data_IF_713402610922
#
_entry.id   IF_713402610922
#
_cell.length_a   1.000
_cell.length_b   1.000
_cell.length_c   1.000
_cell.angle_alpha   90.00
_cell.angle_beta   90.00
_cell.angle_gamma   90.00
#
_symmetry.space_group_name_H-M   'P 1'
#
loop_
_entity.id
_entity.type
_entity.pdbx_description
1 polymer ?
#
# COMPACT_ATOMS: atom_id res chain seq x y z
N UNK A 1 -12.06 22.70 24.74
CA UNK A 1 -11.85 22.41 23.40
C UNK A 1 -9.91 22.29 23.87
N UNK A 2 -9.22 21.06 23.56
CA UNK A 2 -7.61 21.41 23.79
C UNK A 2 -7.52 20.93 21.72
N UNK A 3 -6.62 22.17 21.34
CA UNK A 3 -6.24 21.75 20.22
C UNK A 3 -4.53 20.48 20.05
N UNK A 4 -4.83 20.37 18.49
CA UNK A 4 -3.61 19.44 18.30
C UNK A 4 -3.19 19.58 17.56
N UNK A 5 -2.07 19.30 17.07
CA UNK A 5 -0.80 19.48 16.19
C UNK A 5 -1.41 18.60 14.66
N UNK A 6 -1.76 18.81 13.31
CA UNK A 6 -1.97 18.39 12.65
C UNK A 6 -1.20 18.66 11.02
N UNK A 7 -1.35 18.30 9.96
CA UNK A 7 -1.01 18.67 8.62
C UNK A 7 -1.75 18.54 7.94
N UNK A 8 -2.47 19.77 7.52
CA UNK A 8 -3.42 20.18 6.57
C UNK A 8 -3.15 20.98 5.02
N UNK A 9 -3.73 20.26 4.37
CA UNK A 9 -4.21 20.33 3.07
C UNK A 9 -5.19 21.15 2.10
N UNK A 10 -5.03 22.70 2.16
CA UNK A 10 -5.84 23.46 2.13
C UNK A 10 -7.04 23.76 0.63
N UNK A 11 -6.32 23.12 -0.34
CA UNK A 11 -6.76 22.80 -1.43
C UNK A 11 -6.23 22.01 -2.27
N UNK A 12 -6.63 20.71 -2.81
CA UNK A 12 -6.18 19.89 -3.86
C UNK A 12 -4.68 20.30 -4.78
N UNK A 13 -3.55 20.25 -4.87
CA UNK A 13 -2.38 20.41 -5.24
C UNK A 13 -2.01 21.00 -4.49
N UNK A 14 -2.01 22.00 -3.75
CA UNK A 14 -1.68 22.87 -2.68
C UNK A 14 -0.45 22.39 -2.11
N UNK A 15 0.30 23.39 -1.17
CA UNK A 15 1.16 22.87 -0.08
C UNK A 15 0.67 22.44 1.22
N UNK A 16 1.37 21.51 2.11
CA UNK A 16 0.77 21.18 3.30
C UNK A 16 1.52 22.11 4.11
N UNK A 17 0.73 22.23 5.12
CA UNK A 17 1.33 22.75 6.22
C UNK A 17 1.10 22.19 7.68
N UNK A 18 1.54 22.50 8.63
CA UNK A 18 1.52 22.12 9.73
C UNK A 18 0.58 23.20 10.66
N UNK A 19 -0.77 22.74 11.21
CA UNK A 19 -1.69 23.79 11.52
C UNK A 19 -2.10 22.76 13.08
N UNK A 20 -2.58 24.10 13.58
CA UNK A 20 -2.87 23.84 15.46
C UNK A 20 -4.63 24.07 14.92
N UNK A 21 -4.88 22.48 15.23
CA UNK A 21 -6.66 22.25 14.82
C UNK A 21 -7.40 21.78 16.26
N UNK A 22 -8.58 22.07 16.48
CA UNK A 22 -9.40 21.36 17.58
C UNK A 22 -9.20 19.86 17.60
N UNK A 23 -8.84 19.37 18.56
CA UNK A 23 -9.17 17.90 18.79
C UNK A 23 -10.75 17.21 18.26
N UNK A 24 -10.87 16.22 17.63
CA UNK A 24 -12.22 15.93 17.24
C UNK A 24 -12.88 14.81 18.18
N UNK A 25 -14.00 14.99 18.17
CA UNK A 25 -14.82 14.38 19.58
C UNK A 25 -15.38 13.40 18.21
N UNK A 26 -15.36 11.84 18.90
CA UNK A 26 -15.91 10.81 17.72
C UNK A 26 -17.43 11.01 17.71
N UNK A 27 -18.33 11.03 16.58
CA UNK A 27 -19.55 11.08 16.06
C UNK A 27 -20.17 9.63 16.71
N UNK A 28 -21.26 9.26 16.96
CA UNK A 28 -22.07 8.07 17.51
C UNK A 28 -21.50 6.94 17.75
N UNK A 29 -21.00 6.25 16.27
CA UNK A 29 -20.34 4.86 15.74
C UNK A 29 -19.17 4.93 15.12
N UNK A 30 -18.38 6.03 15.93
CA UNK A 30 -16.78 6.75 15.58
C UNK A 30 -15.90 6.09 17.21
N UNK A 31 -14.78 5.98 17.00
CA UNK A 31 -13.56 6.07 17.73
C UNK A 31 -13.03 7.09 17.47
N UNK A 32 -12.16 7.98 18.78
CA UNK A 32 -10.78 8.79 18.57
C UNK A 32 -9.86 7.76 18.90
N UNK A 33 -8.62 7.72 17.70
CA UNK A 33 -7.61 7.12 18.68
C UNK A 33 -6.42 7.89 18.30
N UNK A 34 -5.69 8.09 19.68
CA UNK A 34 -4.48 8.58 19.78
C UNK A 34 -3.45 8.26 18.29
N UNK A 35 -2.99 8.75 17.35
CA UNK A 35 -2.17 8.49 16.24
C UNK A 35 -0.90 8.14 17.37
N UNK A 36 -0.28 6.83 16.57
CA UNK A 36 1.47 6.78 17.58
C UNK A 36 2.27 6.34 15.68
N UNK A 37 1.59 6.19 14.96
CA UNK A 37 2.24 5.80 13.57
C UNK A 37 1.51 6.01 12.47
N UNK A 38 1.78 6.68 11.28
CA UNK A 38 1.23 6.60 10.16
C UNK A 38 2.13 6.50 8.56
N UNK A 39 2.23 5.79 7.98
CA UNK A 39 2.61 5.52 7.03
C UNK A 39 2.78 7.36 5.99
N UNK A 40 3.88 7.25 5.24
CA UNK A 40 3.86 7.92 3.86
C UNK A 40 3.78 7.38 3.22
N UNK A 41 2.80 8.25 2.10
CA UNK A 41 2.79 6.87 0.45
C UNK A 41 2.49 7.71 -0.40
N UNK A 42 3.00 7.29 -1.41
CA UNK A 42 2.51 7.68 -2.93
C UNK A 42 1.38 7.90 -3.11
N UNK A 43 -0.02 6.91 -2.53
CA UNK A 43 -1.29 7.16 -2.72
C UNK A 43 -1.50 8.21 -2.35
N UNK A 44 -1.53 8.91 -0.85
CA UNK A 44 -1.61 9.94 -0.13
C UNK A 44 -0.99 10.86 -1.36
N UNK A 45 0.14 11.34 -1.83
CA UNK A 45 0.89 11.95 -2.51
C UNK A 45 -0.27 11.96 -3.94
N UNK A 46 -0.27 10.89 -4.43
CA UNK A 46 -1.49 10.90 -5.30
C UNK A 46 -2.99 12.06 -5.29
N UNK A 47 -3.25 11.19 -3.61
CA UNK A 47 -4.73 11.78 -3.20
C UNK A 47 -4.31 13.74 -3.00
N UNK A 48 -3.19 13.90 -2.45
CA UNK A 48 -3.07 15.44 -2.49
C UNK A 48 -3.32 16.35 -4.23
N UNK A 49 -2.74 15.62 -4.53
CA UNK A 49 -2.90 16.34 -6.58
C UNK A 49 -4.09 15.60 -7.02
N UNK A 50 -5.26 15.79 -6.07
CA UNK A 50 -6.38 15.48 -6.99
C UNK A 50 -7.07 14.40 -7.76
N UNK A 51 -5.65 13.07 -7.73
CA UNK A 51 -5.79 11.86 -8.22
C UNK A 51 -6.98 10.97 -7.84
N UNK A 52 -6.95 11.09 -6.87
CA UNK A 52 -8.04 9.56 -6.50
C UNK A 52 -9.66 10.55 -6.28
N UNK A 53 -9.80 11.92 -5.93
CA UNK A 53 -11.47 12.44 -5.93
C UNK A 53 -10.15 13.92 -5.96
N UNK A 54 -11.05 15.06 -7.00
CA UNK A 54 -10.96 16.32 -6.89
C UNK A 54 -11.84 17.10 -6.44
N UNK A 55 -13.15 16.57 -6.01
CA UNK A 55 -13.87 17.57 -5.62
C UNK A 55 -13.72 19.01 -4.21
N UNK A 56 -13.91 19.97 -4.83
CA UNK A 56 -12.83 21.18 -4.10
C UNK A 56 -13.79 21.24 -2.66
N UNK A 57 -15.16 20.70 -2.63
CA UNK A 57 -15.58 20.76 -1.12
C UNK A 57 -15.15 19.73 -0.07
N UNK A 58 -14.21 19.01 -0.60
CA UNK A 58 -13.60 17.87 0.08
C UNK A 58 -12.34 18.07 1.03
N UNK A 59 -12.24 19.37 0.53
CA UNK A 59 -10.64 20.43 1.24
C UNK A 59 -11.08 21.65 2.16
N UNK A 60 -10.81 22.31 2.92
CA UNK A 60 -9.56 21.63 3.68
C UNK A 60 -9.42 20.36 4.38
N UNK A 61 -8.69 19.58 4.41
CA UNK A 61 -8.13 18.04 4.57
C UNK A 61 -6.96 17.59 5.38
N UNK A 62 -7.10 16.91 6.43
CA UNK A 62 -6.04 16.14 7.20
C UNK A 62 -5.78 15.39 6.27
N UNK A 63 -4.25 14.91 5.62
CA UNK A 63 -4.21 13.53 4.68
C UNK A 63 -3.47 12.43 5.44
N UNK A 64 -3.34 11.40 5.04
CA UNK A 64 -3.29 10.41 6.11
C UNK A 64 -3.73 9.17 6.03
N UNK A 65 -3.77 7.88 5.72
CA UNK A 65 -4.76 6.90 5.67
C UNK A 65 -4.29 5.73 6.67
N UNK A 66 -2.80 5.01 6.09
CA UNK A 66 -2.03 3.89 6.70
C UNK A 66 -1.83 4.13 8.03
N UNK A 67 -2.50 3.60 9.27
CA UNK A 67 -1.98 4.23 10.52
C UNK A 67 -2.12 3.17 11.58
N UNK A 68 -1.61 3.19 12.58
CA UNK A 68 -1.66 2.49 13.86
C UNK A 68 -1.75 3.63 14.99
N UNK A 69 -2.50 2.79 15.74
CA UNK A 69 -2.48 3.72 17.34
C UNK A 69 -3.20 3.32 18.51
N UNK A 70 -4.46 4.37 19.89
CA UNK A 70 -4.19 4.02 20.33
C UNK A 70 -5.92 4.27 20.30
N UNK A 71 -6.68 3.57 20.89
CA UNK A 71 -7.90 4.22 21.12
C UNK A 71 -8.76 4.93 22.11
N UNK A 72 -8.70 6.20 21.68
CA UNK A 72 -8.46 7.42 22.99
C UNK A 72 -9.93 7.58 23.90
N UNK A 73 -11.11 8.06 22.99
CA UNK A 73 -12.26 7.90 22.83
C UNK A 73 -13.40 7.02 22.41
N UNK A 74 -14.64 7.03 22.43
CA UNK A 74 -15.65 6.11 21.79
C UNK A 74 -16.79 6.93 21.92
N UNK A 75 -17.42 6.99 20.78
CA UNK A 75 -18.74 7.61 20.48
C UNK A 75 -19.81 6.76 21.04
N UNK A 76 -20.76 7.37 21.53
CA UNK A 76 -22.26 6.89 22.32
C UNK A 76 -22.53 5.02 21.77
N UNK A 77 -22.65 5.04 20.76
CA UNK A 77 -23.17 3.15 20.39
C UNK A 77 -21.88 2.62 20.05
N UNK A 78 -20.67 2.68 20.22
CA UNK A 78 -19.49 2.06 20.41
C UNK A 78 -19.45 0.82 21.47
N UNK A 79 -19.41 -0.01 21.24
CA UNK A 79 -19.63 -1.48 22.22
C UNK A 79 -18.36 -2.63 21.79
N UNK A 80 -17.65 -2.56 20.17
CA UNK A 80 -17.07 -3.06 19.69
C UNK A 80 -15.60 -2.88 20.04
N UNK A 81 -15.21 -1.85 20.77
CA UNK A 81 -13.72 -1.15 20.76
C UNK A 81 -13.54 -1.06 22.83
N UNK A 82 -12.36 -0.90 23.08
CA UNK A 82 -12.60 -0.29 24.62
C UNK A 82 -11.05 0.77 24.62
N UNK A 83 -11.47 1.87 25.11
CA UNK A 83 -10.28 2.73 25.68
C UNK A 83 -9.29 2.25 25.86
N UNK A 84 -7.95 2.53 25.55
CA UNK A 84 -6.65 1.64 25.70
C UNK A 84 -6.43 0.89 24.56
N UNK A 85 -7.00 0.37 23.72
CA UNK A 85 -6.57 -0.96 22.70
C UNK A 85 -6.07 -0.57 21.78
N UNK A 86 -4.81 -1.27 21.18
CA UNK A 86 -4.46 -1.12 19.72
C UNK A 86 -4.91 -1.18 18.86
N UNK A 87 -4.86 -0.75 18.10
CA UNK A 87 -5.73 -1.08 16.22
C UNK A 87 -4.92 -0.47 15.46
N UNK A 88 -5.05 -0.54 14.08
CA UNK A 88 -4.79 0.22 13.22
C UNK A 88 -5.68 -0.12 11.97
N UNK A 89 -5.54 1.04 11.31
CA UNK A 89 -6.90 1.47 10.19
C UNK A 89 -7.00 0.47 9.01
N UNK A 90 -8.13 -0.13 8.74
CA UNK A 90 -8.97 -0.17 7.72
C UNK A 90 -9.20 0.86 6.61
N UNK A 91 -8.27 1.72 5.93
CA UNK A 91 -8.46 3.32 4.99
C UNK A 91 -9.48 3.30 4.51
N UNK A 92 -10.54 2.24 3.58
CA UNK A 92 -11.37 2.11 2.71
C UNK A 92 -12.93 2.43 3.52
N UNK A 93 -13.35 3.27 3.17
CA UNK A 93 -15.02 3.74 3.73
C UNK A 93 -15.94 2.84 3.21
N UNK A 94 -16.22 1.60 3.72
CA UNK A 94 -17.43 0.77 3.17
C UNK A 94 -18.80 0.68 3.38
N UNK A 95 -19.41 0.50 2.44
CA UNK A 95 -20.81 -0.03 3.39
C UNK A 95 -21.51 -1.01 4.40
N UNK A 96 -20.23 -2.63 4.46
CA UNK A 96 -20.78 -3.44 5.50
C UNK A 96 -21.57 -4.28 5.05
N UNK A 97 -22.85 -3.96 3.77
CA UNK A 97 -23.82 -4.31 4.13
C UNK A 97 -24.31 -5.06 2.67
N UNK A 98 -23.63 -4.68 1.29
CA UNK A 98 -23.58 -5.12 0.24
C UNK A 98 -23.00 -6.56 -0.42
N UNK A 99 -23.15 -7.33 -0.83
CA UNK A 99 -23.40 -8.35 -1.33
C UNK A 99 -21.54 -8.43 -1.15
N UNK A 100 -20.68 -7.97 -1.32
CA UNK A 100 -19.31 -7.65 -1.47
C UNK A 100 -18.93 -7.82 0.17
N UNK A 101 -19.44 -6.89 0.29
CA UNK A 101 -18.52 -6.72 2.16
C UNK A 101 -19.47 -8.01 2.78
N UNK A 102 -20.21 -8.26 2.23
CA UNK A 102 -21.07 -9.86 3.31
C UNK A 102 -20.30 -11.34 3.15
N UNK A 103 -19.21 -11.17 1.69
CA UNK A 103 -18.46 -12.22 1.46
C UNK A 103 -16.96 -12.13 2.05
N UNK A 104 -16.87 -11.08 2.58
CA UNK A 104 -15.95 -10.30 2.97
C UNK A 104 -14.54 -9.96 2.16
N UNK A 105 -15.50 -9.43 1.04
CA UNK A 105 -14.62 -8.55 -0.32
C UNK A 105 -14.97 -7.19 -0.02
N UNK A 106 -14.41 -6.74 0.91
CA UNK A 106 -14.58 -5.07 0.94
C UNK A 106 -14.15 -4.13 0.03
N UNK A 107 -12.94 -4.82 -0.07
CA UNK A 107 -12.24 -4.19 -1.35
C UNK A 107 -12.97 -3.91 -2.31
N UNK A 108 -14.09 -4.42 -2.82
CA UNK A 108 -15.47 -4.61 -3.94
C UNK A 108 -16.15 -4.27 -3.65
N UNK A 109 -16.58 -3.32 -2.32
CA UNK A 109 -17.48 -2.68 -2.19
C UNK A 109 -18.31 -2.24 -3.09
N UNK A 110 -19.82 -2.21 -3.27
CA UNK A 110 -20.41 -1.34 -4.50
C UNK A 110 -20.96 0.10 -4.33
N UNK A 111 -20.89 0.13 -2.69
CA UNK A 111 -21.17 1.36 -2.00
C UNK A 111 -20.70 1.84 -1.03
N UNK A 112 -19.22 2.01 -1.92
CA UNK A 112 -17.79 2.73 -1.47
C UNK A 112 -17.98 4.21 -1.23
N UNK A 113 -17.59 4.52 -0.11
CA UNK A 113 -18.16 6.23 0.77
C UNK A 113 -16.77 6.67 0.16
N UNK A 114 -15.87 6.16 -0.15
CA UNK A 114 -14.50 6.70 -0.30
C UNK A 114 -13.04 6.31 0.81
N UNK A 115 -12.01 6.84 0.64
CA UNK A 115 -10.97 6.83 1.67
C UNK A 115 -10.91 7.63 3.02
N UNK A 116 -9.88 7.17 3.83
CA UNK A 116 -9.55 8.47 4.73
C UNK A 116 -8.80 8.86 4.65
N UNK A 117 -8.31 10.24 4.85
CA UNK A 117 -7.23 11.04 4.51
C UNK A 117 -7.81 11.58 2.90
N UNK A 118 -9.08 11.28 2.35
CA UNK A 118 -9.40 12.10 1.35
C UNK A 118 -10.97 12.28 1.30
N UNK A 119 -11.84 11.47 1.34
CA UNK A 119 -13.53 11.80 1.60
C UNK A 119 -14.01 12.06 3.06
N UNK A 120 -12.73 12.03 4.14
CA UNK A 120 -12.68 11.68 5.43
C UNK A 120 -11.48 12.55 5.88
N UNK A 121 -11.56 13.06 7.46
CA UNK A 121 -9.54 13.20 7.60
C UNK A 121 -8.92 12.14 8.03
N UNK A 122 -7.56 12.31 7.66
CA UNK A 122 -6.67 11.25 7.50
C UNK A 122 -5.61 11.34 9.00
N UNK A 123 -4.58 10.89 9.10
CA UNK A 123 -4.08 10.32 10.44
C UNK A 123 -2.36 11.09 10.52
N UNK A 124 -2.46 12.11 9.52
CA UNK A 124 -1.66 12.81 9.73
C UNK A 124 -1.51 14.26 10.81
N UNK A 125 -1.86 13.82 11.90
CA UNK A 125 -2.43 14.26 12.73
C UNK A 125 -2.09 13.57 14.20
N UNK A 126 -2.46 14.09 15.61
CA UNK A 126 -1.98 13.51 17.06
C UNK A 126 -3.32 12.57 16.95
N UNK A 127 -4.62 13.12 16.32
CA UNK A 127 -5.63 12.62 16.80
C UNK A 127 -6.78 12.60 15.74
N UNK A 128 -6.95 11.08 15.16
CA UNK A 128 -7.97 10.82 13.76
C UNK A 128 -9.59 10.33 14.71
N UNK A 129 -10.79 10.74 14.18
CA UNK A 129 -12.17 9.87 14.77
C UNK A 129 -12.23 9.31 13.28
N UNK A 130 -12.51 7.81 13.34
CA UNK A 130 -13.46 7.13 12.10
C UNK A 130 -14.34 6.14 13.00
N UNK A 131 -15.06 5.78 11.67
CA UNK A 131 -15.95 4.66 11.68
C UNK A 131 -15.20 3.57 12.61
N UNK A 132 -15.67 3.08 13.94
CA UNK A 132 -15.31 1.85 14.40
C UNK A 132 -15.29 0.73 13.63
N UNK A 133 -16.36 0.37 12.66
CA UNK A 133 -15.83 -0.92 11.72
C UNK A 133 -14.56 -0.70 11.03
N UNK A 134 -13.75 0.71 10.55
CA UNK A 134 -12.73 0.93 10.00
C UNK A 134 -11.57 0.72 11.15
N UNK A 135 -11.41 -0.02 12.45
CA UNK A 135 -10.68 -0.09 13.37
C UNK A 135 -10.57 -1.34 13.53
N UNK A 136 -9.26 -2.14 13.09
CA UNK A 136 -8.85 -3.27 13.04
C UNK A 136 -7.86 -3.39 14.63
N UNK A 137 -8.17 -4.52 15.60
CA UNK A 137 -7.21 -4.68 16.57
C UNK A 137 -5.97 -5.16 16.40
N UNK A 138 -4.97 -4.61 16.93
CA UNK A 138 -3.55 -5.77 17.02
C UNK A 138 -3.09 -6.19 17.96
N UNK A 139 -1.97 -7.20 17.93
CA UNK A 139 -1.83 -7.54 19.44
C UNK A 139 -0.20 -6.37 19.73
N UNK A 140 -0.39 -6.49 21.72
CA UNK A 140 0.50 -4.88 21.81
C UNK A 140 2.03 -5.38 21.46
N UNK A 141 2.45 -6.51 20.81
CA UNK A 141 3.69 -7.08 20.59
C UNK A 141 4.07 -6.57 19.39
N UNK A 142 3.06 -5.95 18.78
CA UNK A 142 3.48 -5.70 17.29
C UNK A 142 3.80 -4.25 17.27
N UNK A 143 5.05 -3.52 16.91
CA UNK A 143 5.22 -1.92 17.13
C UNK A 143 4.20 -1.11 16.33
N UNK A 144 3.52 -0.16 16.34
CA UNK A 144 2.56 1.04 15.54
C UNK A 144 3.70 1.33 14.54
N UNK A 145 4.51 1.51 13.97
CA UNK A 145 4.98 1.42 12.85
C UNK A 145 4.81 0.14 11.98
N UNK A 146 5.25 -0.92 12.88
CA UNK A 146 5.00 -1.65 11.85
C UNK A 146 3.79 -2.29 11.64
N UNK A 147 2.14 -2.03 12.43
CA UNK A 147 0.99 -2.35 12.47
C UNK A 147 0.59 -1.09 11.56
N UNK A 148 1.54 -0.29 11.48
CA UNK A 148 0.71 1.04 10.28
C UNK A 148 1.32 0.78 9.13
N UNK A 149 2.00 0.13 8.58
CA UNK A 149 2.77 -0.18 7.61
C UNK A 149 2.11 -1.53 6.74
N UNK A 150 1.71 -2.42 7.81
CA UNK A 150 1.03 -3.49 7.54
C UNK A 150 -0.48 -3.33 7.05
N UNK A 151 -0.85 -2.39 6.94
CA UNK A 151 -2.62 -1.66 6.91
C UNK A 151 -2.30 -1.09 5.18
N UNK A 152 -1.90 -1.13 4.57
CA UNK A 152 -1.32 -1.04 3.22
C UNK A 152 -0.13 -1.88 2.48
N UNK A 153 0.74 -1.03 3.54
CA UNK A 153 2.70 -1.56 2.96
C UNK A 153 2.73 -3.13 2.95
N UNK A 154 1.78 -3.96 3.09
CA UNK A 154 1.87 -5.59 3.37
C UNK A 154 0.37 -5.94 2.78
N UNK A 155 -0.60 -5.65 3.60
CA UNK A 155 -1.84 -6.13 2.68
C UNK A 155 -1.86 -5.62 1.48
N UNK A 156 -1.76 -5.19 1.02
CA UNK A 156 -1.47 -4.58 -0.40
C UNK A 156 -0.86 -6.22 -1.07
N UNK A 157 0.48 -6.13 -0.72
CA UNK A 157 1.19 -7.43 -1.30
C UNK A 157 0.55 -8.74 -1.39
N UNK A 158 -0.06 -8.84 0.24
CA UNK A 158 -1.17 -10.02 0.59
C UNK A 158 -1.50 -10.58 -0.26
N UNK A 159 -3.08 -9.42 -0.94
CA UNK A 159 -3.72 -9.39 -1.76
C UNK A 159 -3.04 -9.56 -2.94
N UNK A 160 -2.26 -9.47 -3.40
CA UNK A 160 -1.71 -9.28 -5.02
C UNK A 160 -1.01 -10.94 -5.11
N UNK A 161 -0.67 -11.42 -3.94
CA UNK A 161 0.15 -12.85 -3.95
C UNK A 161 -1.37 -13.47 -3.59
N UNK A 162 -2.21 -13.16 -2.77
CA UNK A 162 -3.54 -14.26 -3.18
C UNK A 162 -4.36 -13.99 -4.63
N UNK A 163 -4.34 -13.35 -5.11
CA UNK A 163 -5.66 -12.91 -6.23
C UNK A 163 -4.31 -14.03 -7.72
N UNK A 164 -3.27 -13.75 -7.51
CA UNK A 164 -2.11 -14.36 -8.13
C UNK A 164 -1.66 -16.02 -7.76
N UNK A 165 -2.48 -16.23 -7.06
CA UNK A 165 -2.26 -17.38 -6.31
C UNK A 165 -0.76 -17.92 -6.47
N UNK A 166 0.19 -17.47 -5.97
CA UNK A 166 1.46 -17.41 -5.94
C UNK A 166 2.08 -18.01 -4.43
N UNK A 167 2.99 -19.19 -5.12
CA UNK A 167 3.47 -20.22 -4.25
C UNK A 167 4.73 -20.87 -4.61
N UNK A 168 4.76 -22.00 -4.19
CA UNK A 168 6.43 -22.57 -4.41
C UNK A 168 6.28 -23.03 -6.11
N UNK A 169 7.54 -23.08 -6.03
CA UNK A 169 8.01 -22.90 -8.05
C UNK A 169 7.68 -21.68 -9.40
N UNK A 170 6.82 -20.56 -8.38
CA UNK A 170 6.41 -19.82 -9.65
C UNK A 170 7.53 -18.74 -9.56
N UNK A 171 8.13 -18.21 -10.71
CA UNK A 171 8.80 -17.33 -11.13
C UNK A 171 8.34 -15.64 -11.42
N UNK A 172 8.11 -14.68 -10.23
CA UNK A 172 7.49 -13.97 -9.72
C UNK A 172 8.40 -12.80 -10.08
N UNK A 173 8.02 -11.87 -11.38
CA UNK A 173 8.52 -10.71 -11.64
C UNK A 173 7.22 -9.20 -11.04
N UNK A 174 8.71 -8.59 -9.99
CA UNK A 174 7.96 -7.40 -9.21
C UNK A 174 8.50 -6.30 -10.56
N UNK A 175 7.77 -5.21 -10.99
CA UNK A 175 7.97 -4.76 -11.48
C UNK A 175 7.73 -3.00 -10.40
N UNK A 176 8.72 -2.25 -10.20
CA UNK A 176 8.81 -1.38 -8.68
C UNK A 176 9.61 -2.25 -7.26
N UNK A 177 10.26 -3.83 -7.78
CA UNK A 177 10.93 -4.51 -6.56
C UNK A 177 11.31 -3.49 -5.28
N UNK A 178 11.95 -2.43 -5.85
CA UNK A 178 12.59 -1.68 -4.90
C UNK A 178 11.59 -0.66 -4.09
N UNK A 179 10.46 -0.73 -4.50
CA UNK A 179 9.36 0.56 -4.21
C UNK A 179 9.31 -0.29 -3.01
N UNK A 180 8.30 0.98 -2.24
CA UNK A 180 7.47 0.86 -1.02
C UNK A 180 6.54 -0.58 -1.31
N UNK A 181 5.88 -0.47 -1.96
CA UNK A 181 4.84 -1.92 -1.92
C UNK A 181 6.00 -2.81 -2.49
N UNK A 182 6.76 -2.56 -3.52
CA UNK A 182 7.41 -3.66 -4.16
C UNK A 182 8.64 -4.61 -3.10
N UNK A 183 9.10 -3.83 -2.33
CA UNK A 183 10.18 -4.56 -1.42
C UNK A 183 9.29 -5.95 -0.45
N UNK A 184 8.27 -5.23 -0.01
CA UNK A 184 7.38 -6.45 0.55
C UNK A 184 6.52 -7.86 -0.09
N UNK A 185 6.15 -7.25 -1.42
CA UNK A 185 5.59 -8.34 -2.44
C UNK A 185 6.92 -9.40 -2.62
N UNK A 186 8.22 -8.16 -2.69
CA UNK A 186 8.97 -9.65 -3.16
C UNK A 186 9.58 -10.57 -1.44
N UNK A 187 9.62 -9.73 -0.42
CA UNK A 187 9.63 -10.96 0.65
C UNK A 187 8.62 -11.55 0.76
N UNK A 188 7.56 -11.39 0.83
CA UNK A 188 5.96 -12.47 0.67
C UNK A 188 6.14 -13.14 -0.39
N UNK A 189 6.41 -12.75 -1.76
CA UNK A 189 6.67 -13.95 -2.50
C UNK A 189 7.69 -15.08 -2.54
N UNK A 190 8.91 -14.65 -1.78
CA UNK A 190 9.87 -15.77 -1.31
C UNK A 190 9.59 -16.34 -0.43
N UNK A 191 8.68 -16.07 0.45
CA UNK A 191 8.28 -16.33 1.90
C UNK A 191 7.48 -17.63 1.40
N UNK A 192 6.77 -17.24 0.45
CA UNK A 192 5.96 -18.50 -0.26
C UNK A 192 6.42 -19.33 -1.38
N UNK A 193 7.57 -19.50 -1.31
CA UNK A 193 8.24 -20.32 -2.25
C UNK A 193 8.82 -19.78 -3.44
N UNK A 194 8.32 -18.89 -4.29
CA UNK A 194 8.67 -18.05 -4.86
C UNK A 194 10.25 -17.86 -5.38
N UNK A 195 10.76 -18.09 -6.70
CA UNK A 195 11.77 -17.68 -6.95
C UNK A 195 11.30 -15.64 -7.54
N UNK A 196 12.29 -15.07 -7.13
CA UNK A 196 11.46 -13.35 -7.29
C UNK A 196 12.75 -12.53 -7.83
N UNK A 197 11.93 -11.83 -9.10
CA UNK A 197 12.62 -10.94 -9.81
C UNK A 197 12.30 -9.38 -9.88
N UNK A 198 13.23 -9.15 -8.56
CA UNK A 198 13.08 -7.48 -8.38
C UNK A 198 13.52 -6.77 -9.28
N UNK A 199 12.60 -6.02 -10.25
CA UNK A 199 12.94 -5.18 -11.31
C UNK A 199 12.62 -3.62 -11.26
N UNK A 200 13.79 -2.78 -10.95
CA UNK A 200 13.55 -1.58 -10.64
C UNK A 200 14.57 -0.94 -11.86
N UNK A 201 14.10 0.28 -12.32
CA UNK A 201 14.67 1.37 -13.40
C UNK A 201 16.45 2.47 -12.75
N UNK A 202 15.93 2.32 -11.33
CA UNK A 202 17.55 3.20 -10.10
C UNK A 202 18.10 1.93 -9.45
N UNK A 203 18.98 1.39 -10.02
CA UNK A 203 20.02 0.62 -9.74
C UNK A 203 20.86 0.83 -8.42
N UNK A 204 20.71 1.36 -7.57
CA UNK A 204 20.98 1.86 -6.45
C UNK A 204 20.14 2.08 -5.75
N UNK A 205 19.21 1.85 -5.37
CA UNK A 205 17.96 0.99 -4.68
C UNK A 205 17.73 -0.68 -4.45
N UNK A 206 18.58 -1.26 -5.75
CA UNK A 206 18.41 -2.90 -5.41
C UNK A 206 19.72 -3.35 -4.94
N UNK A 207 20.48 -2.79 -4.49
CA UNK A 207 21.21 -2.94 -3.53
C UNK A 207 20.83 -2.95 -2.13
N UNK A 208 19.78 -2.19 -1.86
CA UNK A 208 19.21 -2.55 -0.54
C UNK A 208 17.84 -3.50 -0.67
N UNK A 209 17.33 -4.08 -1.62
CA UNK A 209 16.68 -5.69 -2.07
C UNK A 209 17.44 -6.58 -1.45
N UNK A 210 18.35 -6.26 -1.95
CA UNK A 210 19.57 -7.93 -1.66
C UNK A 210 19.53 -7.85 -0.11
N UNK A 211 20.01 -6.73 0.78
CA UNK A 211 20.09 -6.67 1.72
C UNK A 211 19.08 -7.33 2.68
N UNK A 212 17.67 -5.94 2.48
CA UNK A 212 16.71 -6.96 2.89
C UNK A 212 15.58 -7.98 2.21
N UNK A 213 16.05 -8.48 1.56
CA UNK A 213 15.07 -9.73 1.07
C UNK A 213 16.95 -11.04 0.85
N UNK A 214 15.94 -12.21 0.99
CA UNK A 214 16.47 -13.31 0.93
C UNK A 214 16.99 -13.76 -0.32
N UNK A 215 17.78 -14.88 -0.27
CA UNK A 215 18.77 -15.66 -1.44
C UNK A 215 17.45 -15.85 -3.18
N UNK A 216 16.32 -15.96 -2.46
CA UNK A 216 14.80 -16.68 -3.59
C UNK A 216 15.06 -14.84 -4.24
N UNK A 217 15.20 -13.65 -4.38
CA UNK A 217 15.18 -12.56 -4.71
C UNK A 217 16.38 -12.18 -5.37
N UNK A 218 16.39 -12.02 -6.82
CA UNK A 218 17.64 -11.44 -7.91
C UNK A 218 16.95 -10.01 -8.26
N UNK A 219 17.85 -9.04 -7.99
CA UNK A 219 17.71 -7.61 -8.73
C UNK A 219 18.10 -7.71 -10.05
N UNK A 220 17.28 -6.64 -10.79
CA UNK A 220 16.98 -6.92 -12.20
C UNK A 220 17.45 -5.30 -12.47
N UNK A 221 17.80 -4.84 -13.42
CA UNK A 221 17.89 -3.29 -13.84
C UNK A 221 16.97 -3.50 -15.02
N UNK A 222 15.89 -2.80 -14.81
CA UNK A 222 15.07 -2.83 -16.10
C UNK A 222 15.21 -1.47 -16.51
N UNK A 223 16.15 -0.88 -16.29
CA UNK A 223 16.71 0.43 -17.30
C UNK A 223 17.04 -0.10 -18.80
N UNK A 224 18.06 -1.18 -18.63
CA UNK A 224 18.47 -1.61 -19.80
C UNK A 224 17.68 -2.07 -20.98
N UNK A 225 18.25 -2.10 -22.12
CA UNK A 225 17.14 -2.31 -23.38
C UNK A 225 16.47 -3.44 -23.66
N UNK A 226 17.80 -4.85 -23.46
CA UNK A 226 17.45 -5.87 -23.53
C UNK A 226 16.67 -6.18 -22.76
N UNK A 227 15.93 -5.43 -21.40
CA UNK A 227 14.87 -6.34 -19.97
C UNK A 227 14.01 -7.37 -20.39
N UNK A 228 13.31 -7.48 -21.35
CA UNK A 228 12.36 -9.12 -21.81
C UNK A 228 13.86 -9.69 -21.88
N UNK A 229 14.96 -10.09 -22.41
CA UNK A 229 15.93 -11.04 -22.93
C UNK A 229 16.61 -11.49 -21.44
N UNK A 230 17.03 -10.70 -20.48
CA UNK A 230 17.20 -10.65 -18.98
C UNK A 230 16.36 -11.05 -18.42
N UNK A 231 15.38 -11.33 -18.56
CA UNK A 231 14.09 -11.68 -17.28
C UNK A 231 14.28 -13.30 -17.87
N UNK A 232 14.43 -13.53 -19.12
CA UNK A 232 14.57 -14.86 -19.45
C UNK A 232 15.68 -15.45 -19.13
N UNK A 233 16.91 -14.92 -19.29
CA UNK A 233 18.11 -15.42 -18.68
C UNK A 233 17.87 -15.89 -16.89
N UNK A 234 17.17 -14.73 -16.68
CA UNK A 234 17.27 -14.92 -15.04
C UNK A 234 16.16 -16.36 -14.44
N UNK A 235 15.79 -16.32 -15.54
CA UNK A 235 14.64 -18.01 -15.47
C UNK A 235 15.32 -19.12 -15.81
N UNK A 236 14.74 -20.35 -15.07
CA UNK A 236 15.37 -22.11 -15.24
C UNK A 236 15.08 -22.33 -16.67
N UNK A 237 15.77 -22.66 -17.92
CA UNK A 237 15.61 -22.78 -18.77
C UNK A 237 14.97 -21.51 -20.11
N UNK A 238 15.71 -20.30 -19.66
CA UNK A 238 15.14 -19.35 -20.28
C UNK A 238 13.31 -19.32 -20.68
N UNK A 239 12.49 -19.60 -19.56
CA UNK A 239 11.11 -19.84 -19.93
C UNK A 239 10.71 -18.19 -19.46
N UNK A 240 10.90 -17.76 -18.61
CA UNK A 240 10.55 -16.19 -18.48
C UNK A 240 9.62 -16.07 -16.89
N UNK A 241 9.47 -14.82 -16.26
CA UNK A 241 8.19 -15.47 -15.37
C UNK A 241 7.07 -15.87 -15.91
N UNK A 242 6.29 -16.51 -14.56
CA UNK A 242 4.97 -16.95 -15.32
C UNK A 242 4.04 -16.24 -14.34
N UNK A 243 4.78 -15.15 -13.22
CA UNK A 243 3.28 -13.66 -12.65
C UNK A 243 4.69 -12.68 -12.82
N UNK A 244 3.77 -11.62 -13.47
CA UNK A 244 4.51 -10.61 -13.42
C UNK A 244 3.51 -9.50 -12.20
N UNK A 245 4.25 -9.12 -11.48
CA UNK A 245 3.04 -7.82 -11.06
C UNK A 245 3.80 -6.29 -11.29
N UNK A 246 2.46 -5.62 -11.31
CA UNK A 246 3.17 -4.02 -11.70
C UNK A 246 2.79 -3.30 -10.65
N UNK A 247 3.49 -2.52 -9.98
CA UNK A 247 3.37 -1.72 -8.98
C UNK A 247 3.59 -0.13 -9.70
N UNK A 248 4.08 0.39 -11.19
CA UNK A 248 4.57 1.29 -11.84
C UNK A 248 3.99 1.63 -13.14
N UNK A 249 3.04 1.24 -13.82
CA UNK A 249 2.27 1.39 -14.54
C UNK A 249 3.11 1.96 -15.33
N UNK A 250 4.54 1.76 -15.83
CA UNK A 250 5.43 2.16 -17.08
C UNK A 250 5.20 0.89 -18.22
N UNK A 251 4.61 1.86 -19.61
CA UNK A 251 4.07 0.56 -20.32
C UNK A 251 5.15 0.12 -21.12
N UNK A 252 6.36 0.66 -21.28
CA UNK A 252 7.11 -0.13 -22.38
C UNK A 252 7.82 -1.69 -21.44
N UNK A 253 8.02 -1.10 -19.61
CA UNK A 253 8.25 -2.29 -18.64
C UNK A 253 7.58 -3.09 -19.15
N UNK A 254 5.82 -2.81 -18.92
CA UNK A 254 5.51 -3.62 -18.83
C UNK A 254 5.03 -4.45 -20.09
N UNK A 255 5.19 -3.72 -21.55
CA UNK A 255 5.27 -4.77 -22.75
C UNK A 255 6.57 -5.61 -22.56
N UNK A 256 7.65 -4.91 -22.27
CA UNK A 256 8.51 -6.22 -22.28
C UNK A 256 8.42 -7.01 -21.59
N UNK A 257 8.08 -7.28 -20.09
CA UNK A 257 7.56 -8.46 -19.19
C UNK A 257 6.43 -9.53 -19.88
N UNK A 258 5.51 -8.41 -20.69
CA UNK A 258 4.70 -9.36 -20.95
C UNK A 258 5.44 -10.11 -22.37
N UNK A 259 6.06 -9.43 -23.31
CA UNK A 259 6.69 -10.58 -24.24
C UNK A 259 7.75 -11.75 -23.48
N UNK A 260 8.11 -11.61 -22.50
CA UNK A 260 8.96 -12.33 -21.81
C UNK A 260 8.22 -13.61 -20.86
N UNK A 261 6.79 -13.42 -20.70
CA UNK A 261 5.91 -13.74 -19.96
C UNK A 261 5.85 -15.45 -20.56
N UNK A 262 6.28 -16.47 -19.83
CA UNK A 262 5.85 -17.58 -20.15
C UNK A 262 4.65 -18.35 -20.38
N UNK A 263 4.42 -19.32 -21.04
CA UNK A 263 3.17 -19.78 -21.50
C UNK A 263 1.96 -20.17 -20.27
N UNK A 264 0.81 -20.13 -20.45
CA UNK A 264 -0.16 -19.95 -19.18
C UNK A 264 0.36 -19.03 -17.99
N UNK A 265 1.06 -17.67 -17.99
CA UNK A 265 1.38 -16.64 -17.36
C UNK A 265 0.52 -15.37 -17.10
N UNK A 266 0.63 -15.12 -16.18
CA UNK A 266 -0.36 -13.45 -15.73
C UNK A 266 0.34 -12.40 -15.20
N UNK A 267 -0.20 -11.43 -15.74
CA UNK A 267 -0.09 -9.69 -15.28
C UNK A 267 -1.00 -9.83 -14.11
N UNK A 268 -0.83 -9.20 -13.10
CA UNK A 268 -1.41 -8.41 -11.85
C UNK A 268 -0.94 -6.83 -11.48
N UNK A 269 -1.80 -5.72 -12.23
CA UNK A 269 -1.59 -4.63 -12.20
C UNK A 269 -2.29 -3.97 -10.68
N UNK A 270 -1.36 -3.08 -10.17
CA UNK A 270 -2.52 -2.28 -9.16
C UNK A 270 -2.18 -0.71 -9.41
N UNK A 271 -1.55 -0.77 -10.36
CA UNK A 271 -1.81 0.81 -10.86
C UNK A 271 -2.70 1.61 -11.23
N UNK A 272 -2.91 3.03 -11.13
CA UNK A 272 -3.97 3.72 -11.47
C UNK A 272 -3.89 4.54 -12.46
N UNK A 273 -3.64 4.82 -13.81
CA UNK A 273 -3.13 5.38 -14.16
C UNK A 273 -4.26 5.98 -15.19
N UNK A 274 -4.71 7.27 -15.45
CA UNK A 274 -5.70 7.23 -16.12
C UNK A 274 -5.38 7.57 -17.60
N UNK A 275 -4.65 8.15 -17.71
CA UNK A 275 -3.88 8.41 -19.20
C UNK A 275 -3.17 6.84 -20.06
N UNK A 276 -2.79 5.82 -19.42
CA UNK A 276 -2.16 5.31 -19.61
C UNK A 276 -2.71 3.56 -20.07
N UNK A 277 -2.45 3.24 -21.15
CA UNK A 277 -2.92 1.69 -21.76
C UNK A 277 -2.30 0.48 -22.29
N UNK A 278 -2.10 -0.47 -21.02
CA UNK A 278 -1.17 -1.75 -21.67
C UNK A 278 -2.38 -2.42 -22.78
N UNK A 279 -1.99 -2.70 -23.97
CA UNK A 279 -3.16 -3.26 -24.71
C UNK A 279 -2.38 -4.59 -25.59
N UNK A 280 -1.99 -5.81 -24.93
CA UNK A 280 -1.36 -7.05 -26.05
C UNK A 280 -1.97 -7.37 -26.82
N UNK A 281 -2.15 -7.97 -27.88
CA UNK A 281 -2.86 -8.57 -29.07
C UNK A 281 -3.45 -9.45 -28.44
N UNK A 282 -5.03 -9.56 -29.20
CA UNK A 282 -5.25 -10.84 -28.75
C UNK A 282 -4.61 -11.92 -29.44
N UNK A 283 -4.20 -12.10 -30.49
CA UNK A 283 -3.22 -13.77 -30.77
C UNK A 283 -2.66 -13.80 -29.42
N UNK A 284 -1.65 -13.50 -28.72
CA UNK A 284 -1.13 -13.26 -27.28
C UNK A 284 -1.48 -14.15 -26.44
N UNK A 285 -1.76 -13.17 -26.12
CA UNK A 285 -3.65 -13.75 -24.67
C UNK A 285 -4.04 -15.37 -25.07
N UNK A 286 -4.42 -15.77 -26.96
CA UNK A 286 -4.67 -17.29 -27.08
C UNK A 286 -3.52 -18.17 -27.05
N UNK A 287 -2.59 -17.73 -27.93
CA UNK A 287 -1.46 -18.67 -28.11
C UNK A 287 -0.32 -18.44 -26.87
N UNK A 288 -0.21 -17.87 -25.74
CA UNK A 288 0.04 -17.49 -24.23
C UNK A 288 -0.56 -18.11 -23.12
N UNK A 289 -1.98 -18.82 -23.62
CA UNK A 289 -2.71 -18.98 -22.52
C UNK A 289 -2.81 -17.69 -21.02
N UNK A 290 -2.57 -16.61 -21.35
CA UNK A 290 -2.28 -15.66 -20.42
C UNK A 290 -3.06 -15.07 -19.72
N UNK A 291 -2.87 -14.20 -18.78
CA UNK A 291 -4.38 -13.48 -18.34
C UNK A 291 -3.81 -12.14 -17.90
N UNK A 292 -4.45 -10.99 -17.65
CA UNK A 292 -4.16 -9.94 -17.32
C UNK A 292 -5.65 -9.55 -15.71
N UNK A 293 -5.01 -9.11 -14.66
CA UNK A 293 -5.81 -9.26 -13.51
C UNK A 293 -5.65 -8.17 -12.76
N UNK A 294 -6.91 -7.35 -12.79
CA UNK A 294 -6.51 -5.93 -11.60
C UNK A 294 -7.04 -6.61 -10.21
N UNK A 295 -5.67 -5.79 -9.66
CA UNK A 295 -5.62 -5.78 -8.26
C UNK A 295 -6.46 -4.60 -7.27
N UNK A 296 -6.81 -4.61 -6.13
CA UNK A 296 -7.07 -3.42 -5.57
C UNK A 296 -7.32 -3.15 -4.21
N UNK A 297 -6.27 -2.99 -3.78
CA UNK A 297 -5.92 -2.98 -2.55
C UNK A 297 -5.95 -4.59 -1.52
N UNK A 298 -6.58 -4.62 0.07
CA UNK A 298 -6.97 -5.85 0.34
C UNK A 298 -8.52 -5.67 0.96
N UNK A 299 -8.86 -7.25 1.55
CA UNK A 299 -9.80 -7.35 2.30
C UNK A 299 -9.48 -6.88 4.03
N UNK A 300 -10.17 -6.77 4.96
CA UNK A 300 -9.75 -6.68 6.34
C UNK A 300 -8.86 -7.67 7.19
N UNK A 301 -9.22 -9.14 6.53
CA UNK A 301 -9.25 -10.40 6.84
C UNK A 301 -7.36 -10.46 6.46
N UNK A 302 -7.58 -9.97 4.94
CA UNK A 302 -5.72 -9.67 4.53
C UNK A 302 -5.05 -8.73 5.58
N UNK A 303 -5.84 -7.56 6.21
CA UNK A 303 -4.97 -6.65 6.56
C UNK A 303 -4.65 -7.29 8.26
N UNK A 304 -5.69 -7.83 8.63
CA UNK A 304 -5.00 -8.70 9.36
C UNK A 304 -4.11 -9.69 9.80
N UNK A 305 -3.99 -10.92 8.75
CA UNK A 305 -3.36 -11.67 8.59
C UNK A 305 -1.87 -10.80 8.25
N UNK A 306 -2.01 -9.79 7.51
CA UNK A 306 -0.69 -8.53 7.69
C UNK A 306 0.25 -8.63 8.27
N UNK A 307 -0.74 -7.54 9.58
CA UNK A 307 0.00 -7.62 10.65
C UNK A 307 0.31 -8.69 11.45
N UNK A 308 -0.29 -9.98 11.37
CA UNK A 308 -0.05 -11.07 11.99
C UNK A 308 1.48 -11.34 11.26
N UNK A 309 1.81 -11.22 10.02
CA UNK A 309 2.70 -11.89 9.60
C UNK A 309 4.17 -10.99 9.77
N UNK A 310 4.11 -9.95 10.01
CA UNK A 310 4.88 -8.59 11.09
C UNK A 310 4.82 -9.08 12.42
N UNK A 311 4.17 -9.37 13.19
CA UNK A 311 4.23 -10.01 14.34
C UNK A 311 4.98 -11.20 14.78
N UNK A 312 5.09 -11.64 14.28
CA UNK A 312 5.71 -13.52 14.38
C UNK A 312 6.73 -13.43 13.70
N UNK A 313 7.56 -12.54 12.90
CA UNK A 313 8.25 -12.04 12.16
C UNK A 313 8.83 -13.11 11.36
N UNK A 314 7.82 -13.52 10.20
CA UNK A 314 8.04 -14.31 9.38
C UNK A 314 8.28 -13.21 7.99
N UNK A 315 7.73 -12.08 7.97
CA UNK A 315 8.31 -10.88 7.05
C UNK A 315 8.84 -9.84 8.07
N UNK A 316 9.82 -8.95 7.67
CA UNK A 316 10.22 -7.67 8.33
C UNK A 316 9.96 -7.12 7.65
N UNK A 317 9.03 -6.05 8.60
CA UNK A 317 8.74 -4.15 8.20
C UNK A 317 10.17 -3.68 8.10
N UNK A 318 9.81 -2.48 6.47
CA UNK A 318 11.02 -2.35 5.73
C UNK A 318 10.46 -0.82 6.30
N UNK A 319 11.08 -0.44 7.46
CA UNK A 319 11.09 1.45 8.18
C UNK A 319 12.27 1.85 7.67
N UNK A 320 12.62 3.00 6.96
CA UNK A 320 13.55 3.21 6.45
C UNK A 320 13.70 4.34 7.14
N UNK A 321 12.57 4.76 7.64
CA UNK A 321 12.64 6.56 8.31
C UNK A 321 11.66 6.85 9.55
N UNK A 322 12.13 7.86 10.25
CA UNK A 322 11.16 7.74 11.10
C UNK A 322 10.94 9.32 11.79
N UNK A 323 9.72 9.92 11.48
CA UNK A 323 9.73 11.52 11.37
C UNK A 323 8.89 12.40 12.11
N UNK A 324 8.52 13.67 12.28
CA UNK A 324 7.53 14.50 13.29
C UNK A 324 6.58 15.11 11.62
N UNK A 325 5.72 15.44 12.25
CA UNK A 325 4.86 16.09 11.26
C UNK A 325 5.15 17.09 10.55
N UNK A 326 6.18 17.96 11.17
CA UNK A 326 6.84 19.02 10.76
C UNK A 326 7.39 19.02 9.12
N UNK A 327 8.27 17.62 9.41
CA UNK A 327 9.18 16.99 7.87
C UNK A 327 8.08 16.59 6.82
N UNK A 328 6.96 15.89 7.02
CA UNK A 328 6.10 15.54 6.19
C UNK A 328 5.87 15.98 4.63
N UNK A 329 5.65 17.61 4.86
CA UNK A 329 5.78 18.49 3.40
C UNK A 329 7.37 18.00 2.72
N UNK A 330 8.25 18.13 3.53
CA UNK A 330 9.29 17.61 2.54
C UNK A 330 9.38 16.15 2.18
N UNK A 331 8.97 15.44 2.66
CA UNK A 331 8.85 14.17 2.03
C UNK A 331 7.67 13.93 0.74
N UNK A 332 6.46 14.27 1.08
CA UNK A 332 5.56 14.68 -0.01
C UNK A 332 6.29 15.19 -1.11
N UNK A 333 7.54 16.19 -1.15
CA UNK A 333 8.17 16.35 -2.49
C UNK A 333 9.17 15.78 -2.95
N UNK A 334 10.08 14.89 -2.11
CA UNK A 334 10.65 13.72 -2.02
C UNK A 334 9.99 13.12 -3.10
N UNK A 335 8.90 12.21 -2.90
CA UNK A 335 7.96 11.42 -3.49
C UNK A 335 7.41 12.22 -4.43
N UNK A 336 7.55 12.83 -4.59
CA UNK A 336 6.88 13.99 -6.07
C UNK A 336 8.50 13.59 -7.42
N UNK A 337 9.20 14.19 -6.56
CA UNK A 337 10.60 14.43 -7.31
C UNK A 337 11.22 12.79 -7.49
N UNK A 338 10.46 11.66 -6.90
CA UNK A 338 11.15 10.28 -6.77
C UNK A 338 12.06 10.15 -6.49
N UNK A 339 12.49 10.23 -5.66
CA UNK A 339 13.79 10.42 -4.70
C UNK A 339 13.48 9.97 -3.70
N UNK A 340 12.05 9.61 -2.88
CA UNK A 340 12.17 8.48 -1.70
C UNK A 340 12.52 7.15 -2.00
N UNK A 341 12.93 6.68 -0.84
CA UNK A 341 13.25 5.18 -1.09
C UNK A 341 12.43 4.11 0.92
N UNK A 342 12.24 3.41 0.42
CA UNK A 342 11.29 2.83 1.22
C UNK A 342 9.96 3.25 1.96
N UNK A 343 9.95 2.90 3.36
CA UNK A 343 8.92 3.44 3.97
C UNK A 343 8.95 4.30 5.26
N UNK A 344 9.00 5.75 5.15
CA UNK A 344 8.90 6.16 6.21
C UNK A 344 7.67 6.61 6.80
N UNK A 345 7.80 6.71 7.87
CA UNK A 345 6.24 6.97 9.01
C UNK A 345 6.14 7.54 9.95
N UNK A 346 5.42 8.58 10.12
CA UNK A 346 5.06 9.63 10.67
C UNK A 346 4.85 9.16 12.30
N UNK A 347 5.61 9.92 13.23
CA UNK A 347 5.31 10.02 14.60
C UNK A 347 4.22 11.35 15.00
N UNK A 348 3.23 11.63 15.09
CA UNK A 348 2.72 12.79 14.73
C UNK A 348 3.23 13.37 17.00
N UNK A 349 3.62 12.70 17.92
CA UNK A 349 4.50 12.77 19.28
C UNK A 349 5.70 13.13 19.19
N UNK A 350 6.66 12.97 17.99
CA UNK A 350 7.96 13.27 18.47
C UNK A 350 8.10 14.50 18.39
#
# INVERSE_FOLDING_TARGET
MSDMDAVMLSEWGGELAVERVPVPEPEPNEVRVAVHACGVTRTVENAINGGLDDDPSLTPRIPGHEFAGVVDALGENVSARSVGEHVLAYFYLVCGKCDACQRGEENRCTNFDGWLGVNSDGAYAEYITIPVANTLPIPSSISFQAAAIAADGLATPLHVCERADVGDGDTVLVIGGAGRIGVHLCQLAAARGAHVLAADVRTNRLTHVDEVTGPMVTPVDASEPDFAAQLREATSAGSGPNVVVDTVGDIDTLTASWDALTMGGQVVTLTTHHERSFAPLLKDFVIKEASVLGSRYATRDEVNRAAGLFDDGRIDPIVTDTIGLDEVPSIHADIRAGESYGMTVVEPKR
#
